data_IF_121056001088
#
_entry.id   IF_121056001088
#
_cell.length_a   1.000
_cell.length_b   1.000
_cell.length_c   1.000
_cell.angle_alpha   90.00
_cell.angle_beta   90.00
_cell.angle_gamma   90.00
#
_symmetry.space_group_name_H-M   'P 1'
#
loop_
_entity.id
_entity.type
_entity.pdbx_description
1 polymer ?
#
# COMPACT_ATOMS: atom_id res chain seq x y z
N UNK A 1 3.08 -18.13 4.07
CA UNK A 1 3.98 -18.50 2.69
C UNK A 1 4.62 -17.27 2.75
N UNK A 2 5.67 -17.23 2.59
CA UNK A 2 6.58 -16.63 2.13
C UNK A 2 6.14 -16.16 0.52
N UNK A 3 5.42 -14.83 0.41
CA UNK A 3 5.22 -14.52 -1.11
C UNK A 3 6.83 -13.94 -2.46
N UNK A 4 7.11 -15.11 -3.00
CA UNK A 4 8.53 -14.82 -3.73
C UNK A 4 8.03 -13.42 -4.61
N UNK A 5 7.25 -12.90 -5.17
CA UNK A 5 7.21 -11.40 -5.92
C UNK A 5 7.50 -10.36 -5.05
N UNK A 6 7.74 -10.26 -4.03
CA UNK A 6 7.83 -9.26 -2.70
C UNK A 6 9.24 -8.49 -2.88
N UNK A 7 10.16 -8.84 -3.53
CA UNK A 7 10.88 -8.40 -3.89
C UNK A 7 10.85 -7.68 -5.35
N UNK A 8 9.87 -7.66 -6.38
CA UNK A 8 9.82 -6.96 -7.26
C UNK A 8 8.66 -5.45 -6.69
N UNK A 9 9.75 -4.09 -6.78
CA UNK A 9 8.98 -2.91 -6.11
C UNK A 9 7.69 -2.78 -6.77
N UNK A 10 7.92 -2.83 -8.40
CA UNK A 10 7.09 -1.98 -9.21
C UNK A 10 5.83 -2.84 -9.19
N UNK A 11 5.18 -4.03 -8.40
CA UNK A 11 4.01 -4.54 -7.77
C UNK A 11 4.00 -3.77 -6.46
N UNK A 12 4.42 -3.18 -5.87
CA UNK A 12 4.50 -2.39 -4.63
C UNK A 12 3.42 -0.94 -4.90
N UNK A 13 3.13 -0.45 -3.45
CA UNK A 13 2.58 0.93 -3.59
C UNK A 13 2.95 1.10 -1.96
N UNK A 14 3.69 2.51 -1.48
CA UNK A 14 4.15 2.27 0.00
C UNK A 14 2.76 3.42 0.57
N UNK A 15 2.59 3.02 1.80
CA UNK A 15 1.31 3.64 2.48
C UNK A 15 2.15 4.18 4.03
N UNK A 16 1.64 5.41 4.14
CA UNK A 16 2.13 6.48 5.39
C UNK A 16 1.04 6.89 5.94
N UNK A 17 0.74 7.12 7.00
CA UNK A 17 -0.16 7.49 7.76
C UNK A 17 -0.02 7.16 9.31
N UNK A 18 -0.14 8.16 10.32
CA UNK A 18 -0.12 7.76 11.66
C UNK A 18 -0.93 6.90 12.31
N UNK A 19 -2.33 6.33 11.60
CA UNK A 19 -3.08 5.35 11.97
C UNK A 19 -2.63 3.97 11.40
N UNK A 20 -1.81 3.76 11.10
CA UNK A 20 -1.06 2.58 10.29
C UNK A 20 -0.33 2.08 11.87
N UNK A 21 0.18 2.99 13.30
CA UNK A 21 0.88 2.77 14.10
C UNK A 21 0.16 1.66 15.21
N UNK A 22 -1.34 1.82 14.69
CA UNK A 22 -2.59 1.09 15.82
C UNK A 22 -2.97 -0.03 15.29
N UNK A 23 -2.31 -0.29 13.64
CA UNK A 23 -3.56 -1.31 12.80
C UNK A 23 -2.60 -2.57 12.58
N UNK A 24 -3.06 -3.20 12.76
CA UNK A 24 -1.72 -4.92 12.18
C UNK A 24 -2.27 -5.00 10.32
N UNK A 25 -1.27 -5.46 10.06
CA UNK A 25 -1.11 -5.39 8.62
C UNK A 25 -2.92 -6.35 8.39
N UNK A 26 -3.13 -7.73 9.02
CA UNK A 26 -4.40 -8.09 8.50
C UNK A 26 -5.59 -6.74 8.36
N UNK A 27 -5.35 -6.16 9.32
CA UNK A 27 -6.25 -4.99 9.50
C UNK A 27 -6.27 -4.03 8.36
N UNK A 28 -5.20 -3.63 7.87
CA UNK A 28 -5.13 -2.74 6.63
C UNK A 28 -5.58 -3.62 5.72
N UNK A 29 -5.34 -4.71 5.17
CA UNK A 29 -5.41 -5.67 4.40
C UNK A 29 -7.03 -5.98 3.97
N UNK A 30 -7.24 -6.01 5.05
CA UNK A 30 -8.58 -6.26 5.38
C UNK A 30 -9.75 -4.98 4.71
N UNK A 31 -9.49 -3.84 5.40
CA UNK A 31 -9.44 -2.46 5.18
C UNK A 31 -9.50 -2.36 3.20
N UNK A 32 -8.96 -2.34 2.90
CA UNK A 32 -8.26 -2.01 1.67
C UNK A 32 -8.59 -3.32 0.76
N UNK A 33 -9.18 -4.66 1.18
CA UNK A 33 -8.92 -5.37 0.38
C UNK A 33 -11.37 -5.28 0.25
N UNK A 34 -11.93 -4.18 1.02
CA UNK A 34 -13.14 -4.17 1.00
C UNK A 34 -13.23 -2.79 0.01
N UNK A 35 -12.38 -1.42 -0.02
CA UNK A 35 -13.00 -0.46 -0.57
C UNK A 35 -11.48 -0.12 -1.77
N UNK A 36 -11.21 -0.97 -2.54
CA UNK A 36 -10.25 -1.16 -3.81
C UNK A 36 -10.67 -1.93 -4.66
N UNK A 37 -10.81 -1.85 -5.81
CA UNK A 37 -10.99 -2.22 -6.66
C UNK A 37 -9.99 -3.87 -7.05
N UNK A 38 -8.63 -3.24 -7.08
CA UNK A 38 -7.66 -4.33 -7.20
C UNK A 38 -7.22 -4.65 -5.85
N UNK A 39 -7.84 -6.06 -5.57
CA UNK A 39 -7.59 -6.58 -4.27
C UNK A 39 -6.30 -6.72 -4.39
N UNK A 40 -4.86 -6.20 -2.93
CA UNK A 40 -3.67 -6.23 -2.80
C UNK A 40 -3.75 -8.17 -2.02
N UNK A 41 -2.42 -8.95 -2.53
CA UNK A 41 -2.36 -9.84 -2.14
C UNK A 41 -1.84 -9.83 -0.86
N UNK A 42 -1.38 -8.93 0.13
CA UNK A 42 -0.84 -9.06 1.16
C UNK A 42 0.12 -7.48 1.83
N UNK A 43 -0.12 -7.05 3.12
CA UNK A 43 0.85 -5.65 3.54
C UNK A 43 1.90 -6.32 4.27
N UNK A 44 2.74 -5.44 3.88
CA UNK A 44 4.13 -5.85 4.86
C UNK A 44 4.12 -4.17 5.53
N UNK A 45 4.56 -4.38 7.29
CA UNK A 45 5.46 -3.51 7.85
C UNK A 45 6.48 -4.35 8.35
N UNK A 46 7.56 -2.99 8.02
CA UNK A 46 8.81 -4.09 9.24
C UNK A 46 8.98 -3.87 10.15
N UNK A 47 8.27 -3.11 11.08
CA UNK A 47 7.91 -3.38 12.43
C UNK A 47 6.39 -2.81 12.73
N UNK A 48 5.90 -3.06 14.11
CA UNK A 48 4.57 -3.39 15.07
C UNK A 48 4.03 -1.61 14.65
N UNK A 49 5.13 -0.88 15.14
CA UNK A 49 4.81 0.74 14.94
C UNK A 49 5.63 1.63 14.46
N UNK A 50 5.37 1.34 13.16
CA UNK A 50 5.74 1.81 11.94
C UNK A 50 4.74 3.00 11.32
N UNK A 51 4.76 3.92 11.20
CA UNK A 51 3.83 4.87 10.18
C UNK A 51 4.13 5.05 8.93
N UNK A 52 4.28 3.46 8.40
CA UNK A 52 4.02 3.33 7.06
C UNK A 52 4.36 1.80 6.80
N UNK A 53 3.32 1.60 5.61
CA UNK A 53 3.68 -0.36 5.08
C UNK A 53 4.03 -0.20 4.03
N UNK A 54 4.16 -1.09 3.20
CA UNK A 54 4.21 -1.93 1.70
C UNK A 54 2.71 -2.45 1.61
N UNK A 55 2.44 -2.52 0.38
CA UNK A 55 1.32 -3.11 0.03
C UNK A 55 1.80 -3.89 -1.85
N UNK A 56 1.10 -4.86 -1.75
CA UNK A 56 1.96 -5.45 -2.68
C UNK A 56 0.42 -6.55 -3.51
N UNK A 57 0.68 -6.13 -4.49
CA UNK A 57 -0.21 -6.82 -5.84
C UNK A 57 -0.12 -7.61 -6.56
N UNK A 58 -0.75 -8.47 -7.62
CA UNK A 58 -0.80 -9.32 -8.14
C UNK A 58 0.06 -9.38 -9.09
N UNK A 59 0.09 -7.70 -9.60
CA UNK A 59 0.70 -7.43 -11.15
C UNK A 59 1.21 -5.67 -11.16
N UNK A 60 2.27 -5.29 -12.21
CA UNK A 60 2.64 -4.00 -12.08
C UNK A 60 1.08 -3.14 -12.36
N UNK A 61 0.47 -3.22 -12.78
CA UNK A 61 -1.09 -2.81 -13.68
C UNK A 61 -1.77 -2.76 -12.17
N UNK A 62 -2.12 -3.23 -11.83
CA UNK A 62 -2.64 -3.02 -10.66
C UNK A 62 -2.11 -2.37 -9.41
N UNK A 63 -0.79 -2.72 -9.39
CA UNK A 63 -0.22 -1.56 -8.22
C UNK A 63 -0.03 0.10 -8.84
N UNK A 64 0.13 -0.10 -10.45
CA UNK A 64 -0.18 1.43 -11.30
C UNK A 64 -1.26 2.11 -11.16
N UNK A 65 -2.47 1.46 -11.28
CA UNK A 65 -3.58 1.74 -11.16
C UNK A 65 -3.97 2.49 -9.95
N UNK A 66 -3.74 1.55 -8.52
CA UNK A 66 -3.66 2.00 -7.24
C UNK A 66 -3.58 3.62 -6.91
N UNK A 67 -2.13 3.40 -7.68
CA UNK A 67 -0.90 4.44 -7.10
C UNK A 67 -1.61 5.65 -8.30
N UNK A 68 -2.14 5.50 -9.22
CA UNK A 68 -3.09 6.68 -9.82
C UNK A 68 -4.41 7.12 -9.48
N UNK A 69 -5.38 6.29 -8.59
CA UNK A 69 -6.12 6.51 -7.70
C UNK A 69 -6.22 7.43 -6.79
N UNK A 70 -5.27 6.93 -5.75
CA UNK A 70 -5.05 7.34 -4.53
C UNK A 70 -4.03 8.19 -4.49
N UNK A 71 -2.84 8.34 -5.29
CA UNK A 71 -1.62 8.94 -4.74
C UNK A 71 -2.08 10.26 -5.72
N UNK A 72 -2.11 10.09 -7.55
CA UNK A 72 -2.15 10.67 -8.71
C UNK A 72 -3.15 11.86 -8.46
N UNK A 73 -4.64 11.27 -7.98
CA UNK A 73 -5.78 11.66 -8.43
C UNK A 73 -5.98 12.54 -6.68
N UNK A 74 -5.46 12.03 -5.83
CA UNK A 74 -5.61 12.45 -4.52
C UNK A 74 -7.13 11.70 -3.78
N UNK A 75 -7.31 10.68 -4.38
CA UNK A 75 -8.77 10.04 -3.53
C UNK A 75 -8.52 9.82 -2.29
N UNK A 76 -9.47 9.32 -1.35
CA UNK A 76 -9.46 8.92 0.11
C UNK A 76 -9.36 7.17 -0.03
N UNK A 77 -8.42 6.26 0.04
CA UNK A 77 -8.25 5.09 -0.09
C UNK A 77 -9.68 4.32 1.26
N UNK A 78 -9.93 4.89 2.39
CA UNK A 78 -10.98 4.20 3.28
C UNK A 78 -10.91 5.13 3.90
N UNK A 79 -11.96 5.38 4.08
CA UNK A 79 -12.69 5.97 5.68
C UNK A 79 -11.78 5.83 6.90
N UNK A 80 -11.77 4.71 6.49
CA UNK A 80 -11.50 3.29 8.42
C UNK A 80 -10.14 3.81 8.24
N UNK A 81 -9.01 4.79 7.06
CA UNK A 81 -8.03 4.77 6.94
C UNK A 81 -7.59 6.27 6.33
N UNK A 82 -8.28 7.18 7.46
CA UNK A 82 -8.11 8.42 6.87
C UNK A 82 -6.79 9.54 6.60
N UNK A 83 -5.91 8.80 7.48
CA UNK A 83 -4.63 10.08 7.50
C UNK A 83 -3.63 9.13 6.56
N UNK A 84 -4.12 8.47 5.40
CA UNK A 84 -2.82 7.88 5.26
C UNK A 84 -3.05 8.31 3.76
N UNK A 85 -1.90 8.59 3.29
CA UNK A 85 -0.96 9.03 2.00
C UNK A 85 -0.16 7.50 1.25
N UNK A 86 -0.31 7.55 0.27
CA UNK A 86 0.08 6.52 -1.23
C UNK A 86 0.84 7.49 -1.70
N UNK A 87 2.16 6.76 -1.01
CA UNK A 87 3.32 7.17 -2.26
C UNK A 87 3.93 5.85 -3.25
N UNK A 88 4.86 6.43 -4.08
CA UNK A 88 5.70 5.48 -4.78
C UNK A 88 5.82 4.43 -3.63
N UNK A 89 6.17 3.63 -4.81
CA UNK A 89 7.32 2.00 -3.66
C UNK A 89 8.63 2.48 -3.55
N UNK A 90 9.22 2.24 -3.31
CA UNK A 90 11.11 2.31 -3.33
C UNK A 90 11.92 1.86 -3.53
N UNK A 91 12.72 1.91 -4.79
CA UNK A 91 13.74 1.02 -4.88
C UNK A 91 14.98 0.84 -4.14
N UNK A 92 15.50 -0.24 -4.16
CA UNK A 92 17.13 -0.31 -2.95
C UNK A 92 17.62 1.04 -3.09
N UNK A 93 17.82 1.48 -3.91
CA UNK A 93 18.56 2.88 -4.30
C UNK A 93 17.79 4.39 -3.57
N UNK A 94 16.97 4.34 -2.99
CA UNK A 94 15.26 5.06 -2.26
C UNK A 94 14.86 5.88 -3.48
N UNK A 95 15.23 5.64 -5.14
CA UNK A 95 14.49 6.07 -5.99
C UNK A 95 13.17 5.68 -5.77
N UNK A 96 12.38 6.79 -6.24
CA UNK A 96 11.09 6.44 -6.40
C UNK A 96 10.46 5.41 -7.47
N UNK A 97 9.57 4.58 -7.13
CA UNK A 97 9.29 3.52 -8.32
C UNK A 97 8.73 4.21 -9.31
N UNK A 98 8.78 4.46 -10.60
CA UNK A 98 7.87 4.59 -11.66
C UNK A 98 7.28 3.84 -12.30
N UNK A 99 5.61 4.23 -12.36
CA UNK A 99 4.74 3.04 -12.71
C UNK A 99 4.50 3.58 -13.89
N UNK A 100 4.44 2.77 -14.97
CA UNK A 100 3.79 2.64 -16.47
C UNK A 100 2.05 3.01 -16.34
N UNK A 101 1.80 3.95 -16.59
CA UNK A 101 0.09 4.48 -16.97
C UNK A 101 -0.41 4.09 -18.05
N UNK A 102 -0.03 3.71 -19.62
CA UNK A 102 -0.31 3.16 -20.85
C UNK A 102 -1.50 2.62 -20.63
N UNK A 103 -1.65 1.56 -19.55
CA UNK A 103 -2.41 0.36 -19.69
C UNK A 103 -3.45 0.69 -17.93
N UNK A 104 -3.00 1.72 -17.88
CA UNK A 104 -4.11 2.09 -16.32
C UNK A 104 -5.19 2.35 -17.14
N UNK A 105 -6.83 1.49 -16.59
CA UNK A 105 -8.02 1.93 -16.74
C UNK A 105 -8.36 3.14 -15.86
N UNK A 106 -8.10 4.39 -16.87
CA UNK A 106 -8.63 5.76 -16.00
C UNK A 106 -9.97 6.01 -15.40
N UNK A 107 -10.92 5.02 -16.07
CA UNK A 107 -12.42 4.93 -15.43
C UNK A 107 -12.81 4.06 -14.61
N UNK A 108 -12.56 4.26 -12.98
CA UNK A 108 -13.53 4.02 -11.80
C UNK A 108 -14.49 4.45 -11.91
N UNK A 109 -15.36 3.65 -11.96
CA UNK A 109 -17.12 4.43 -11.77
C UNK A 109 -16.69 4.92 -10.65
N UNK A 110 -17.28 6.13 -10.11
CA UNK A 110 -17.42 7.47 -9.16
C UNK A 110 -18.25 6.94 -7.98
N UNK A 111 -19.13 6.15 -8.74
CA UNK A 111 -19.78 5.56 -7.40
C UNK A 111 -19.21 3.79 -7.16
N UNK A 112 -18.38 3.22 -7.64
CA UNK A 112 -18.10 1.85 -7.18
C UNK A 112 -17.06 2.04 -5.79
N UNK A 113 -16.94 3.40 -5.32
CA UNK A 113 -16.21 3.71 -3.95
C UNK A 113 -16.67 3.22 -2.64
N UNK A 114 -15.15 3.05 -1.60
CA UNK A 114 -15.53 2.09 -0.49
C UNK A 114 -16.84 1.62 -0.06
N UNK A 115 -17.12 -0.13 0.20
CA UNK A 115 -18.26 -0.32 0.31
C UNK A 115 -18.74 0.13 2.01
N UNK A 116 -17.17 0.66 2.58
CA UNK A 116 -17.67 1.63 3.95
C UNK A 116 -18.50 2.60 4.13
N UNK A 117 -18.82 3.28 3.05
CA UNK A 117 -20.05 4.47 2.66
C UNK A 117 -21.27 3.70 2.94
N UNK A 118 -21.27 2.55 2.85
CA UNK A 118 -22.68 1.90 1.86
C UNK A 118 -23.46 1.64 3.36
N UNK A 119 -22.59 0.94 4.52
CA UNK A 119 -23.07 0.74 6.04
C UNK A 119 -23.58 1.68 6.77
N UNK A 120 -23.17 3.28 6.70
CA UNK A 120 -23.54 3.92 7.64
C UNK A 120 -25.06 4.82 7.13
N UNK A 121 -25.51 4.99 5.67
CA UNK A 121 -26.76 5.30 5.42
C UNK A 121 -27.72 4.50 5.99
N UNK A 122 -27.69 3.21 5.65
CA UNK A 122 -28.79 2.18 5.88
C UNK A 122 -29.02 2.29 7.97
N UNK A 123 -28.12 2.53 9.01
CA UNK A 123 -28.24 2.08 9.95
C UNK A 123 -28.83 3.13 10.53
N UNK A 124 -29.68 4.37 10.56
CA UNK A 124 -30.53 5.49 10.61
C UNK A 124 -31.77 5.43 10.80
N UNK A 125 -32.39 4.29 10.35
CA UNK A 125 -34.09 3.72 10.75
C UNK A 125 -34.24 3.12 12.02
N UNK A 126 -33.91 3.50 13.09
CA UNK A 126 -34.45 3.50 14.64
C UNK A 126 -35.87 3.15 14.18
N UNK A 127 -36.21 1.75 15.04
CA UNK A 127 -37.40 1.54 15.16
C UNK A 127 -38.24 2.23 16.18
N UNK A 128 -39.05 3.44 16.12
CA UNK A 128 -39.63 4.38 17.56
C UNK A 128 -40.54 3.32 18.07
N UNK A 129 -40.17 3.17 18.62
CA UNK A 129 -41.09 2.44 20.11
C UNK A 129 -42.00 3.10 20.35
N UNK A 130 -43.08 3.28 20.77
CA UNK A 130 -44.25 4.38 20.86
C UNK A 130 -43.91 3.87 22.67
N UNK A 131 -43.24 4.59 23.30
CA UNK A 131 -43.64 4.77 24.88
C UNK A 131 -44.71 5.34 24.94
N UNK A 132 -45.65 4.52 25.67
CA UNK A 132 -46.84 5.24 26.50
C UNK A 132 -46.47 6.65 27.76
N UNK A 133 -47.21 7.26 27.64
CA UNK A 133 -46.79 8.58 28.08
C UNK A 133 -47.55 8.37 29.60
N UNK A 134 -47.01 8.45 30.80
CA UNK A 134 -47.42 8.18 31.77
C UNK A 134 -46.77 9.58 32.41
N UNK A 135 -48.02 10.43 32.69
CA UNK A 135 -47.60 12.08 33.90
C UNK A 135 -47.62 11.01 35.07
N UNK A 136 -46.60 11.46 35.71
CA UNK A 136 -46.27 11.87 36.98
C UNK A 136 -45.25 12.95 37.22
N UNK A 137 -45.83 13.43 38.70
CA UNK A 137 -45.63 14.70 39.31
C UNK A 137 -44.51 15.04 39.94
N UNK A 138 -43.19 15.92 40.42
CA UNK A 138 -43.08 16.82 41.37
C UNK A 138 -41.85 16.21 42.67
N UNK A 139 -41.40 17.24 42.62
CA UNK A 139 -40.59 17.46 44.44
C UNK A 139 -38.77 16.96 43.97
N UNK A 140 -38.09 17.78 44.30
CA UNK A 140 -37.15 17.77 44.88
C UNK A 140 -35.83 16.85 44.99
N UNK A 141 -34.23 17.56 44.77
CA UNK A 141 -33.69 18.04 46.05
C UNK A 141 -32.60 18.33 45.16
N UNK A 142 -31.92 19.29 46.25
CA UNK A 142 -31.07 19.97 46.05
C UNK A 142 -29.64 19.66 47.02
N UNK A 143 -28.44 19.50 46.24
CA UNK A 143 -27.15 18.93 46.91
C UNK A 143 -26.45 19.71 46.01
N UNK A 144 -25.48 21.06 46.44
CA UNK A 144 -24.39 21.24 46.28
C UNK A 144 -23.48 20.26 47.26
N UNK A 145 -22.54 19.56 46.09
CA UNK A 145 -21.05 19.13 47.23
C UNK A 145 -20.06 19.42 46.26
N UNK A 146 -18.92 20.44 46.73
CA UNK A 146 -18.05 20.51 46.63
C UNK A 146 -17.30 19.55 47.40
N UNK A 147 -16.01 19.32 46.97
CA UNK A 147 -15.10 18.73 47.30
C UNK A 147 -13.96 17.63 45.94
N UNK A 148 -12.89 17.37 46.46
CA UNK A 148 -11.96 18.10 46.84
C UNK A 148 -10.94 18.03 45.89
N UNK A 149 -9.39 18.82 45.82
CA UNK A 149 -7.93 18.31 45.22
C UNK A 149 -7.13 17.59 46.07
N UNK A 150 -6.99 16.24 45.84
CA UNK A 150 -5.68 15.84 46.10
C UNK A 150 -4.33 15.41 44.84
N UNK A 151 -3.49 15.92 45.67
CA UNK A 151 -2.11 15.88 44.88
C UNK A 151 -1.75 14.46 44.98
N UNK A 152 -0.82 13.76 44.39
CA UNK A 152 0.33 13.33 44.59
C UNK A 152 0.61 12.13 43.83
N UNK A 153 1.82 12.22 43.31
CA UNK A 153 2.59 10.58 42.95
C UNK A 153 3.61 10.84 41.87
N UNK A 154 4.72 11.70 41.78
CA UNK A 154 5.85 11.10 41.26
C UNK A 154 6.59 9.92 41.63
N UNK A 155 5.98 9.41 40.94
CA UNK A 155 7.65 7.80 41.12
C UNK A 155 8.75 8.15 40.40
N UNK A 156 10.10 8.51 41.52
CA UNK A 156 11.17 8.47 40.68
C UNK A 156 11.96 6.88 41.56
N UNK A 157 11.87 6.26 40.08
CA UNK A 157 12.91 4.96 40.83
C UNK A 157 14.27 4.66 39.33
N UNK A 158 15.26 5.33 39.34
CA UNK A 158 16.52 4.59 39.40
C UNK A 158 16.58 3.48 38.16
N UNK A 159 18.14 3.46 37.26
CA UNK A 159 18.55 3.18 36.22
C UNK A 159 18.43 1.53 36.58
N UNK A 160 18.29 0.67 35.42
CA UNK A 160 18.68 -0.57 35.02
C UNK A 160 20.11 -0.79 34.75
N UNK A 161 20.46 -1.64 35.80
CA UNK A 161 21.88 -2.71 35.44
C UNK A 161 21.92 -3.05 34.35
N UNK A 162 23.17 -2.90 33.73
CA UNK A 162 23.70 -3.85 32.74
C UNK A 162 23.56 -5.28 33.14
N UNK A 163 23.10 -6.18 32.45
CA UNK A 163 23.34 -7.45 32.47
C UNK A 163 24.20 -7.75 30.88
N UNK A 164 25.63 -8.48 31.53
CA UNK A 164 26.37 -8.68 30.58
C UNK A 164 26.17 -10.54 30.44
N UNK A 165 25.68 -10.87 28.93
CA UNK A 165 25.08 -12.39 29.09
C UNK A 165 25.82 -13.13 28.08
N UNK A 166 27.36 -13.18 28.77
CA UNK A 166 28.07 -14.03 28.00
C UNK A 166 27.86 -15.34 27.30
N UNK A 167 28.27 -15.95 26.83
CA UNK A 167 28.04 -17.66 25.54
C UNK A 167 28.05 -18.53 26.77
N UNK A 168 27.11 -19.22 26.22
CA UNK A 168 27.78 -20.95 25.98
C UNK A 168 27.23 -21.59 25.04
N UNK A 169 27.18 -22.44 24.27
CA UNK A 169 26.92 -23.25 23.01
C UNK A 169 26.41 -24.72 24.21
N UNK A 170 25.66 -25.33 23.22
CA UNK A 170 25.47 -26.59 23.47
C UNK A 170 24.56 -27.33 22.60
N UNK A 171 25.22 -27.91 21.48
CA UNK A 171 24.44 -29.18 20.53
C UNK A 171 23.09 -29.52 21.12
N UNK A 172 22.57 -30.07 19.86
CA UNK A 172 22.22 -31.40 19.08
C UNK A 172 21.00 -31.81 18.98
N UNK A 173 21.04 -32.86 17.67
CA UNK A 173 20.06 -33.37 16.62
C UNK A 173 19.58 -33.76 17.29
N UNK A 174 18.03 -34.00 16.58
CA UNK A 174 17.59 -35.17 16.48
C UNK A 174 15.70 -34.94 16.39
N UNK A 175 15.61 -35.90 15.11
CA UNK A 175 14.09 -36.35 15.07
C UNK A 175 12.71 -36.15 14.71
N UNK A 176 13.22 -36.23 13.20
CA UNK A 176 11.75 -36.86 12.15
C UNK A 176 10.68 -37.03 12.75
N UNK A 177 9.60 -36.19 12.34
CA UNK A 177 8.21 -36.90 12.80
C UNK A 177 7.27 -36.18 11.55
N UNK A 178 7.50 -36.66 10.78
CA UNK A 178 6.42 -36.51 9.22
C UNK A 178 4.66 -36.38 9.84
N UNK A 179 3.68 -35.02 9.55
CA UNK A 179 2.27 -35.32 9.60
C UNK A 179 2.05 -35.72 8.19
N UNK A 180 0.85 -36.82 8.77
CA UNK A 180 0.36 -37.57 7.91
C UNK A 180 -1.17 -36.41 7.46
N UNK A 181 -1.33 -36.98 5.78
CA UNK A 181 -2.62 -36.34 5.58
C UNK A 181 -4.13 -37.00 5.74
N UNK A 182 -4.81 -35.94 6.34
CA UNK A 182 -6.18 -36.12 6.30
C UNK A 182 -7.25 -36.26 4.60
N UNK A 183 -7.56 -37.13 4.61
CA UNK A 183 -8.37 -37.17 3.24
C UNK A 183 -9.79 -36.67 3.00
N UNK A 184 -10.46 -36.20 2.07
CA UNK A 184 -11.05 -34.95 2.01
C UNK A 184 -12.49 -36.14 1.85
N UNK A 185 -13.63 -35.62 2.82
CA UNK A 185 -15.27 -35.92 3.07
C UNK A 185 -15.63 -34.93 1.95
N UNK A 186 -16.13 -35.67 1.16
CA UNK A 186 -17.07 -35.23 0.57
C UNK A 186 -18.78 -35.17 1.08
N UNK A 187 -19.21 -33.79 1.30
CA UNK A 187 -20.52 -34.17 1.03
C UNK A 187 -21.25 -33.02 0.25
N UNK A 188 -22.32 -34.36 -0.43
CA UNK A 188 -22.78 -33.52 -1.23
C UNK A 188 -24.38 -32.93 -0.76
N UNK A 189 -24.31 -32.05 -1.26
CA UNK A 189 -25.73 -31.37 -1.20
C UNK A 189 -26.39 -31.09 -2.63
N UNK A 190 -27.67 -31.32 -2.40
CA UNK A 190 -28.43 -32.04 -3.20
C UNK A 190 -29.36 -30.37 -3.65
N UNK A 191 -29.37 -30.39 -5.34
CA UNK A 191 -30.96 -29.59 -6.14
C UNK A 191 -31.58 -28.82 -4.93
N UNK A 192 -31.85 -27.98 -6.12
CA UNK A 192 -33.01 -26.71 -5.66
C UNK A 192 -32.89 -25.18 -6.38
N UNK A 193 -33.79 -25.01 -7.29
CA UNK A 193 -34.28 -23.67 -8.12
C UNK A 193 -33.56 -23.18 -9.47
N UNK A 194 -34.11 -23.97 -10.32
CA UNK A 194 -34.10 -23.26 -11.43
C UNK A 194 -34.86 -22.51 -11.44
N UNK A 195 -34.58 -20.50 -11.80
CA UNK A 195 -35.33 -19.69 -11.85
C UNK A 195 -34.79 -18.62 -12.82
N UNK A 196 -35.74 -19.29 -14.38
CA UNK A 196 -35.59 -18.86 -15.76
C UNK A 196 -36.39 -17.29 -15.56
N UNK A 197 -35.26 -16.06 -15.15
CA UNK A 197 -35.96 -14.63 -15.36
C UNK A 197 -35.12 -14.44 -16.94
N UNK A 198 -36.27 -14.36 -18.14
CA UNK A 198 -35.71 -13.86 -19.48
C UNK A 198 -35.91 -12.37 -19.27
N UNK A 199 -34.82 -11.32 -19.35
CA UNK A 199 -34.20 -10.63 -19.58
C UNK A 199 -34.16 -9.87 -20.67
N UNK A 200 -35.19 -9.78 -21.36
CA UNK A 200 -35.38 -8.90 -22.76
C UNK A 200 -34.74 -7.84 -22.97
N UNK A 201 -33.88 -7.98 -23.98
CA UNK A 201 -32.78 -6.91 -24.40
C UNK A 201 -33.37 -6.44 -25.31
N UNK A 202 -33.89 -5.23 -25.42
CA UNK A 202 -34.40 -4.48 -26.39
C UNK A 202 -33.19 -3.83 -26.92
N UNK A 203 -32.56 -4.52 -28.78
CA UNK A 203 -32.11 -3.88 -29.31
C UNK A 203 -32.74 -2.32 -29.98
N UNK A 204 -31.55 -1.11 -29.68
CA UNK A 204 -31.61 0.30 -30.18
C UNK A 204 -30.33 0.48 -30.70
N UNK A 205 -30.79 0.25 -32.31
CA UNK A 205 -30.26 1.24 -32.94
C UNK A 205 -28.89 1.31 -33.20
N UNK A 206 -28.12 0.94 -33.87
CA UNK A 206 -27.20 1.28 -35.40
C UNK A 206 -27.27 2.77 -35.28
N UNK A 207 -26.33 3.58 -35.36
CA UNK A 207 -25.98 4.72 -35.87
C UNK A 207 -24.74 4.19 -36.92
N UNK A 208 -25.66 4.84 -38.51
CA UNK A 208 -24.89 4.33 -39.41
C UNK A 208 -23.27 5.13 -39.92
N UNK A 209 -22.46 3.90 -40.50
CA UNK A 209 -21.19 4.26 -40.52
C UNK A 209 -21.61 4.69 -42.09
N UNK A 210 -21.06 6.02 -42.44
CA UNK A 210 -20.29 6.98 -42.98
C UNK A 210 -19.13 5.80 -44.08
N UNK A 211 -19.27 5.84 -45.72
CA UNK A 211 -18.15 5.64 -46.03
C UNK A 211 -17.04 6.18 -46.70
N UNK A 212 -16.10 5.93 -45.54
CA UNK A 212 -14.82 6.77 -45.82
C UNK A 212 -14.06 5.79 -47.40
N UNK A 213 -13.59 6.96 -47.88
CA UNK A 213 -13.24 6.51 -49.35
C UNK A 213 -12.04 5.93 -49.25
N UNK A 214 -12.07 4.82 -50.12
CA UNK A 214 -10.47 3.86 -50.43
C UNK A 214 -9.87 4.91 -51.18
N UNK A 215 -8.60 5.29 -50.59
CA UNK A 215 -7.31 5.41 -50.95
C UNK A 215 -6.71 3.96 -51.14
N UNK A 216 -6.40 3.57 -52.47
CA UNK A 216 -5.57 2.63 -52.77
C UNK A 216 -4.04 3.17 -52.62
N UNK A 217 -3.32 3.07 -51.73
CA UNK A 217 -1.88 2.91 -50.94
C UNK A 217 -1.60 1.25 -51.56
N UNK A 218 -0.37 2.23 -52.71
CA UNK A 218 0.17 0.94 -53.67
C UNK A 218 1.12 0.44 -52.23
N UNK A 219 0.94 -0.95 -51.44
CA UNK A 219 1.82 -1.82 -50.95
C UNK A 219 2.81 -2.30 -51.88
N UNK A 220 4.17 -1.20 -52.09
CA UNK A 220 5.56 -1.38 -52.23
C UNK A 220 6.36 -2.40 -51.33
N UNK A 221 6.17 -3.88 -51.35
CA UNK A 221 6.43 -4.62 -50.67
C UNK A 221 8.20 -4.16 -50.08
N UNK A 222 7.97 -3.56 -48.63
CA UNK A 222 9.75 -3.57 -47.96
C UNK A 222 9.73 -4.80 -47.31
N UNK A 223 10.57 -5.42 -47.41
CA UNK A 223 10.91 -7.09 -46.82
C UNK A 223 11.20 -6.52 -45.59
N UNK A 224 10.17 -7.44 -44.40
CA UNK A 224 10.25 -6.99 -42.48
C UNK A 224 11.73 -7.24 -42.45
N UNK A 225 12.51 -6.60 -41.48
CA UNK A 225 13.21 -7.82 -40.58
C UNK A 225 13.04 -8.37 -39.85
N UNK A 226 12.88 -9.68 -40.01
CA UNK A 226 13.14 -10.78 -39.19
C UNK A 226 13.73 -10.41 -38.06
N UNK A 227 13.11 -9.58 -37.19
CA UNK A 227 13.26 -9.63 -35.83
C UNK A 227 14.22 -10.99 -34.73
N UNK A 228 15.09 -10.98 -34.88
CA UNK A 228 15.86 -12.33 -34.59
C UNK A 228 15.35 -11.96 -32.60
N UNK A 229 14.26 -13.15 -32.33
CA UNK A 229 14.10 -13.20 -31.01
C UNK A 229 15.43 -12.91 -29.69
N UNK A 230 15.43 -12.56 -28.59
CA UNK A 230 16.69 -12.17 -27.82
C UNK A 230 17.00 -13.67 -27.22
N UNK A 231 17.92 -14.38 -28.09
CA UNK A 231 18.06 -15.93 -27.48
C UNK A 231 18.99 -15.24 -26.09
N UNK A 232 18.54 -14.92 -24.84
CA UNK A 232 19.31 -14.68 -23.68
C UNK A 232 19.76 -15.85 -23.07
N UNK A 233 21.31 -15.89 -24.06
CA UNK A 233 21.99 -16.66 -23.80
C UNK A 233 22.89 -16.25 -22.30
N UNK A 234 22.10 -17.34 -21.53
CA UNK A 234 22.41 -17.51 -20.30
C UNK A 234 24.52 -18.05 -19.80
N UNK A 235 24.97 -16.98 -20.21
CA UNK A 235 26.61 -16.55 -20.90
C UNK A 235 26.59 -15.96 -19.67
N UNK A 236 27.79 -16.21 -18.59
CA UNK A 236 28.45 -15.73 -17.38
C UNK A 236 28.89 -14.28 -17.90
N UNK A 237 29.02 -13.42 -19.19
CA UNK A 237 28.69 -12.14 -19.41
C UNK A 237 27.85 -11.18 -19.33
N UNK A 238 25.98 -11.56 -19.20
CA UNK A 238 24.89 -11.08 -19.06
C UNK A 238 25.62 -10.21 -17.79
N UNK A 239 25.47 -11.07 -16.80
CA UNK A 239 25.01 -10.29 -15.28
C UNK A 239 27.13 -9.49 -14.73
N UNK A 240 27.53 -9.63 -15.40
CA UNK A 240 29.14 -8.97 -15.44
C UNK A 240 29.12 -7.58 -16.05
N UNK A 241 28.24 -7.44 -17.35
CA UNK A 241 27.98 -5.93 -17.95
C UNK A 241 27.06 -5.11 -17.20
N UNK A 242 25.74 -5.91 -16.32
CA UNK A 242 25.01 -5.15 -15.45
C UNK A 242 25.68 -4.61 -14.32
N UNK A 243 26.48 -5.81 -13.83
CA UNK A 243 27.27 -5.27 -12.70
C UNK A 243 28.33 -4.16 -12.80
N UNK A 244 28.88 -3.76 -13.95
CA UNK A 244 29.42 -2.70 -14.45
C UNK A 244 28.44 -1.65 -14.31
N UNK A 245 27.63 -1.31 -14.89
CA UNK A 245 26.39 -0.43 -14.95
C UNK A 245 26.28 -0.27 -13.51
N UNK A 246 25.95 -1.00 -12.46
CA UNK A 246 25.70 -0.61 -11.00
C UNK A 246 26.80 -0.19 -10.62
N UNK A 247 28.19 -0.46 -10.62
CA UNK A 247 29.51 0.26 -9.83
C UNK A 247 29.56 1.65 -10.70
N UNK A 248 29.31 1.40 -11.96
CA UNK A 248 29.34 3.23 -13.03
C UNK A 248 28.72 4.05 -12.26
N UNK A 249 27.48 3.66 -12.10
CA UNK A 249 26.75 4.73 -11.12
C UNK A 249 26.37 5.07 -9.97
N UNK A 250 27.04 3.61 -8.94
CA UNK A 250 27.37 4.29 -7.41
C UNK A 250 28.52 5.15 -7.40
N UNK A 251 29.77 5.27 -8.61
CA UNK A 251 30.70 5.90 -8.41
C UNK A 251 30.31 6.90 -8.66
N UNK A 252 29.11 7.23 -9.82
CA UNK A 252 29.06 8.79 -9.89
C UNK A 252 28.29 9.58 -9.10
N UNK A 253 27.30 8.78 -8.34
CA UNK A 253 26.69 8.99 -7.01
C UNK A 253 27.81 9.55 -6.04
N UNK A 254 28.35 8.81 -5.58
CA UNK A 254 30.10 9.32 -4.67
C UNK A 254 30.74 10.24 -4.79
N UNK A 255 30.97 10.95 -6.48
CA UNK A 255 31.64 12.06 -6.89
C UNK A 255 31.00 13.36 -6.67
N UNK A 256 29.36 12.90 -6.68
CA UNK A 256 28.49 14.09 -6.61
C UNK A 256 28.50 14.47 -5.39
N UNK A 257 28.19 13.35 -4.69
CA UNK A 257 28.60 13.65 -2.89
C UNK A 257 29.62 14.74 -2.35
N UNK A 258 30.21 14.07 -2.55
CA UNK A 258 32.16 14.47 -2.41
C UNK A 258 31.85 15.92 -2.71
N UNK A 259 31.07 15.88 -4.09
CA UNK A 259 31.56 17.50 -4.25
C UNK A 259 30.43 18.62 -3.67
N UNK A 260 29.24 18.32 -3.46
CA UNK A 260 28.20 18.79 -2.11
C UNK A 260 28.84 18.75 -1.08
N UNK A 261 30.00 18.16 -0.73
CA UNK A 261 30.53 18.03 0.49
C UNK A 261 31.75 19.33 0.65
N UNK A 262 32.10 19.37 -0.75
CA UNK A 262 33.19 20.34 -0.74
C UNK A 262 32.55 21.42 -1.16
N UNK A 263 31.57 21.67 -1.45
CA UNK A 263 30.63 23.32 -1.71
C UNK A 263 30.00 23.47 -0.25
N UNK A 264 30.02 22.68 0.81
CA UNK A 264 29.16 22.84 1.99
C UNK A 264 30.77 23.07 3.34
N UNK A 265 31.89 22.72 3.31
CA UNK A 265 32.96 22.96 3.23
C UNK A 265 33.38 24.71 3.14
N UNK A 266 33.36 24.95 1.86
CA UNK A 266 33.70 26.35 1.18
C UNK A 266 32.42 27.22 2.05
N UNK A 267 31.25 27.32 1.95
CA UNK A 267 30.66 27.64 2.68
C UNK A 267 30.28 28.07 4.15
N UNK A 268 30.76 26.99 4.72
CA UNK A 268 31.31 26.91 6.07
C UNK A 268 33.05 27.97 6.27
N UNK A 269 33.53 27.61 5.76
CA UNK A 269 34.71 28.42 5.59
C UNK A 269 34.82 30.15 5.75
N UNK A 270 33.46 30.29 4.90
CA UNK A 270 33.06 31.73 4.42
C UNK A 270 32.57 32.61 5.73
N UNK A 271 31.90 31.47 6.05
CA UNK A 271 31.01 32.11 7.26
C UNK A 271 31.62 32.44 8.37
N UNK A 272 32.51 31.47 8.75
CA UNK A 272 33.75 31.33 9.90
C UNK A 272 34.48 32.94 9.33
N UNK A 273 35.08 33.63 8.53
CA UNK A 273 35.78 34.22 7.98
C UNK A 273 35.03 35.57 8.06
N UNK A 274 33.54 35.61 7.93
CA UNK A 274 32.21 36.86 8.43
C UNK A 274 32.71 36.85 9.78
N UNK A 275 32.37 35.60 10.80
CA UNK A 275 32.25 35.54 12.10
C UNK A 275 33.53 36.46 12.79
N UNK A 276 34.72 36.27 12.02
CA UNK A 276 35.86 37.27 12.69
C UNK A 276 36.22 38.49 12.59
N UNK A 277 35.53 38.82 11.00
CA UNK A 277 35.70 40.35 11.06
C UNK A 277 34.56 40.81 11.82
N UNK A 278 33.41 40.40 12.13
CA UNK A 278 32.40 40.93 13.25
C UNK A 278 32.70 41.41 14.96
N UNK A 279 33.86 40.58 14.82
CA UNK A 279 34.52 40.81 16.65
C UNK A 279 35.73 41.65 16.39
N UNK A 280 35.84 42.36 15.41
CA UNK A 280 36.87 43.46 15.16
C UNK A 280 36.17 45.03 15.52
#
# INVERSE_FOLDING_TARGET
MPCFSCHHPQKQVLLKGTILKTKTETDILAALARCTPNRPLHVVKRQQHDDFCYVHFHNETHAATFYLFYAKQRRTVCEQLPTIIVRPALLPNKQPVAYDMTNVQTTLDRNSLCACQTTRATSSKQPTTPTPSTNECHVGDENDVALETQHHGEPDILPTELYDVDESETTRATSSKQPTTPTPSTNECHVGDENDVALETQHLGEPGILPTELYDVDESETPRPKNPSPHIDNTQHGWRLQLKHVIAGLKREIDEKDDELHRMKKKLKLLCEILEDSEM
#
